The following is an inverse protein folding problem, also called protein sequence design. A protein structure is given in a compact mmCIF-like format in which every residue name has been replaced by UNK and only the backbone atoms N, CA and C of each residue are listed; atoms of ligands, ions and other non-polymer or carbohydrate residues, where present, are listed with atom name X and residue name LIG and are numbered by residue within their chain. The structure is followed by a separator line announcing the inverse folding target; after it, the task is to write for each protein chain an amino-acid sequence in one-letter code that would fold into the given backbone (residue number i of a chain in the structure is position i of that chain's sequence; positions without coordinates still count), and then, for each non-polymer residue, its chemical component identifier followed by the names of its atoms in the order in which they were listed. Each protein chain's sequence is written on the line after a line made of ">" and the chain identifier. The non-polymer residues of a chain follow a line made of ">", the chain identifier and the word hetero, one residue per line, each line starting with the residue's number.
data_IF_790037941154
#
_entry.id   IF_790037941154
#
_cell.length_a   1.000
_cell.length_b   1.000
_cell.length_c   1.000
_cell.angle_alpha   90.00
_cell.angle_beta   90.00
_cell.angle_gamma   90.00
#
_symmetry.space_group_name_H-M   'P 1'
#
loop_
_entity.id
_entity.type
_entity.pdbx_description
1 polymer ?
#
# COMPACT_ATOMS: atom_id res chain seq x y z
N UNK A 1 -1.39 -6.08 -44.55
CA UNK A 1 -1.42 -5.03 -45.42
C UNK A 1 0.01 -5.29 -46.62
N UNK A 2 -0.63 -5.40 -47.58
CA UNK A 2 0.47 -4.82 -48.85
C UNK A 2 1.77 -4.02 -48.81
N UNK A 3 2.74 -3.79 -48.63
CA UNK A 3 3.56 -2.69 -48.31
C UNK A 3 3.33 -1.55 -49.70
N UNK A 4 2.91 -1.58 -50.30
CA UNK A 4 2.31 -0.70 -51.46
C UNK A 4 1.30 0.23 -50.80
N UNK A 5 0.46 -0.37 -50.18
CA UNK A 5 -0.91 0.33 -49.37
C UNK A 5 -0.66 1.05 -48.30
N UNK A 6 0.41 0.24 -47.46
CA UNK A 6 1.06 0.83 -46.11
C UNK A 6 1.65 1.89 -46.59
N UNK A 7 2.18 2.28 -47.60
CA UNK A 7 2.83 3.45 -48.09
C UNK A 7 1.81 4.73 -48.39
N UNK A 8 0.99 4.38 -48.95
CA UNK A 8 -0.35 5.26 -49.61
C UNK A 8 -0.86 5.24 -48.19
N UNK A 9 -1.23 4.72 -47.30
CA UNK A 9 -1.84 5.08 -45.60
C UNK A 9 -1.12 6.05 -44.79
N UNK A 10 0.32 5.45 -45.06
CA UNK A 10 1.11 6.77 -43.73
C UNK A 10 1.23 8.17 -44.80
N UNK A 11 0.81 8.45 -45.95
CA UNK A 11 0.38 9.77 -46.50
C UNK A 11 -0.58 10.18 -46.06
N UNK A 12 -2.20 9.59 -46.09
CA UNK A 12 -3.01 9.74 -45.73
C UNK A 12 -3.62 10.00 -44.46
N UNK A 13 -2.99 9.14 -43.35
CA UNK A 13 -3.28 8.82 -41.94
C UNK A 13 -2.41 10.49 -41.22
N UNK A 14 -3.49 10.78 -40.46
CA UNK A 14 -3.39 12.12 -39.38
C UNK A 14 -1.89 11.66 -38.49
N UNK A 15 -1.69 10.59 -38.02
CA UNK A 15 -0.69 9.71 -36.93
C UNK A 15 0.45 8.73 -37.66
N UNK A 16 1.17 9.48 -37.91
CA UNK A 16 2.19 8.68 -38.58
C UNK A 16 2.93 7.19 -38.34
N UNK A 17 2.55 7.67 -36.53
CA UNK A 17 2.83 6.59 -36.01
C UNK A 17 1.80 5.35 -35.86
N UNK A 18 0.18 5.41 -36.52
CA UNK A 18 -0.91 4.29 -35.97
C UNK A 18 -0.43 3.03 -36.48
N UNK A 19 -0.30 2.31 -36.07
CA UNK A 19 -0.39 0.73 -35.61
C UNK A 19 -1.94 0.24 -36.25
N UNK A 20 -1.55 -0.99 -36.69
CA UNK A 20 -2.97 -1.73 -37.40
C UNK A 20 -3.49 -2.51 -35.96
N UNK A 21 -4.41 -2.63 -35.70
CA UNK A 21 -5.47 -3.14 -34.31
C UNK A 21 -5.27 -4.90 -34.57
N UNK A 22 -5.15 -5.41 -35.75
CA UNK A 22 -5.13 -6.65 -36.60
C UNK A 22 -3.87 -7.50 -35.73
N UNK A 23 -3.96 -8.46 -35.46
CA UNK A 23 -2.99 -9.27 -34.73
C UNK A 23 -2.87 -10.31 -36.02
N UNK A 24 -1.29 -10.00 -35.77
CA UNK A 24 -0.46 -10.87 -37.14
C UNK A 24 -0.75 -12.12 -36.96
N UNK A 25 -1.25 -13.32 -38.02
CA UNK A 25 -1.76 -14.65 -38.10
C UNK A 25 -0.66 -14.91 -37.87
N UNK A 26 -0.04 -16.32 -37.11
CA UNK A 26 1.13 -17.08 -36.83
C UNK A 26 1.83 -16.28 -35.69
N UNK A 27 1.93 -15.01 -35.29
CA UNK A 27 2.68 -14.83 -34.21
C UNK A 27 1.34 -14.52 -33.02
N UNK A 28 0.59 -13.93 -32.82
CA UNK A 28 -0.74 -13.96 -31.98
C UNK A 28 -0.75 -15.71 -31.34
N UNK A 29 -1.04 -15.97 -30.05
CA UNK A 29 -1.73 -17.15 -30.24
C UNK A 29 -1.13 -18.37 -30.66
N UNK A 30 0.22 -18.19 -30.85
CA UNK A 30 1.06 -19.08 -31.89
C UNK A 30 2.10 -19.63 -30.38
N UNK A 31 2.94 -20.90 -30.25
CA UNK A 31 2.12 -22.04 -30.88
C UNK A 31 0.24 -22.13 -29.76
N UNK A 32 -0.65 -23.20 -30.17
CA UNK A 32 -1.53 -22.98 -29.27
C UNK A 32 -1.49 -23.19 -27.86
N UNK A 33 -2.39 -22.66 -26.57
CA UNK A 33 -1.63 -22.96 -25.45
C UNK A 33 -1.67 -24.39 -24.86
N UNK A 34 -2.34 -25.40 -25.72
CA UNK A 34 -2.31 -26.89 -25.61
C UNK A 34 -1.33 -27.40 -26.51
N UNK A 35 -0.71 -26.59 -27.06
CA UNK A 35 0.60 -27.04 -27.62
C UNK A 35 1.92 -26.35 -27.15
N UNK A 36 1.59 -26.01 -25.97
CA UNK A 36 2.86 -24.97 -25.37
C UNK A 36 3.87 -25.69 -25.31
N UNK A 37 5.53 -25.07 -24.97
CA UNK A 37 6.18 -26.21 -24.35
C UNK A 37 6.52 -26.68 -22.75
N UNK A 38 6.82 -27.84 -22.34
CA UNK A 38 6.90 -28.11 -20.62
C UNK A 38 6.84 -27.03 -19.92
N UNK A 39 6.61 -26.07 -19.29
CA UNK A 39 6.53 -25.40 -18.29
C UNK A 39 7.24 -26.20 -16.81
N UNK A 40 8.11 -25.02 -16.40
CA UNK A 40 8.96 -25.42 -15.12
C UNK A 40 8.67 -24.31 -14.22
N UNK A 41 8.41 -24.63 -13.31
CA UNK A 41 8.30 -23.71 -12.05
C UNK A 41 9.56 -23.22 -11.44
N UNK A 42 9.93 -21.92 -11.78
CA UNK A 42 10.74 -21.10 -11.00
C UNK A 42 10.93 -21.45 -9.78
N UNK A 43 11.69 -21.82 -8.58
CA UNK A 43 12.68 -22.06 -7.47
C UNK A 43 12.36 -20.85 -7.17
N UNK A 44 11.74 -20.80 -5.80
CA UNK A 44 11.31 -19.70 -4.86
C UNK A 44 11.75 -20.16 -3.71
N UNK A 45 12.17 -18.99 -2.41
CA UNK A 45 12.73 -19.84 -1.09
C UNK A 45 11.95 -20.59 -0.63
N UNK A 46 10.69 -20.68 -0.63
CA UNK A 46 9.90 -21.92 -0.06
C UNK A 46 10.14 -23.18 -0.76
N UNK A 47 10.75 -23.36 -1.95
CA UNK A 47 11.09 -24.54 -2.56
C UNK A 47 12.27 -25.37 -1.96
N UNK A 48 13.29 -24.53 -1.40
CA UNK A 48 14.60 -25.20 -0.36
C UNK A 48 13.91 -26.37 0.38
N UNK A 49 14.75 -27.09 0.18
CA UNK A 49 14.67 -28.93 0.68
C UNK A 49 15.33 -28.60 2.09
N UNK A 50 16.37 -27.66 2.55
CA UNK A 50 17.01 -27.56 3.55
C UNK A 50 16.21 -26.25 4.15
N UNK A 51 16.34 -26.41 6.01
CA UNK A 51 15.94 -24.53 6.64
C UNK A 51 14.50 -24.31 6.06
N UNK A 52 13.88 -24.63 5.78
CA UNK A 52 12.34 -24.28 5.46
C UNK A 52 11.02 -25.17 5.82
N UNK A 53 10.90 -24.97 7.52
CA UNK A 53 10.24 -25.58 8.39
C UNK A 53 9.13 -24.59 8.24
N UNK A 54 8.00 -25.30 8.14
CA UNK A 54 6.83 -24.47 7.68
C UNK A 54 6.27 -23.26 8.75
N UNK A 55 6.10 -23.30 10.43
CA UNK A 55 6.10 -23.07 11.15
C UNK A 55 6.66 -21.27 11.13
N UNK A 56 7.84 -21.60 10.69
CA UNK A 56 8.40 -20.21 10.16
C UNK A 56 8.16 -19.01 9.20
N UNK A 57 7.41 -19.97 8.46
CA UNK A 57 6.64 -19.19 6.83
C UNK A 57 5.13 -19.13 6.97
N UNK A 58 4.36 -19.71 8.06
CA UNK A 58 3.37 -19.80 8.54
C UNK A 58 3.05 -18.05 8.73
N UNK A 59 2.86 -17.55 8.05
CA UNK A 59 2.05 -16.32 7.90
C UNK A 59 0.40 -16.27 8.16
N UNK A 60 0.07 -17.15 7.81
CA UNK A 60 -1.88 -17.61 8.51
C UNK A 60 -1.89 -17.44 10.34
N UNK A 61 -0.90 -18.38 10.42
CA UNK A 61 -0.47 -18.34 11.92
C UNK A 61 0.00 -17.44 12.54
N UNK A 62 0.93 -16.83 11.95
CA UNK A 62 1.59 -15.62 12.81
C UNK A 62 0.75 -14.05 12.37
N UNK A 63 -0.08 -14.58 12.60
CA UNK A 63 -1.19 -12.35 12.36
C UNK A 63 -1.06 -11.88 13.53
N UNK A 64 -0.60 -11.04 13.69
CA UNK A 64 -0.91 -10.15 14.60
C UNK A 64 -2.28 -9.72 15.35
N UNK A 65 -1.88 -9.67 16.60
CA UNK A 65 -3.47 -9.63 17.87
C UNK A 65 -4.43 -8.19 17.37
N UNK A 66 -5.28 -8.34 17.42
CA UNK A 66 -6.18 -7.37 17.28
C UNK A 66 -6.03 -6.52 18.74
N UNK A 67 -5.97 -5.67 19.03
CA UNK A 67 -6.15 -4.64 20.95
C UNK A 67 -7.11 -4.03 21.10
N UNK A 68 -7.80 -3.72 21.75
CA UNK A 68 -9.34 -3.45 22.12
C UNK A 68 -8.64 -2.31 23.58
N UNK A 69 -8.67 -1.56 23.60
CA UNK A 69 -8.51 -0.52 24.96
C UNK A 69 -9.68 0.05 25.33
N UNK A 70 -9.95 -0.23 26.61
CA UNK A 70 -11.27 0.37 27.32
C UNK A 70 -10.82 1.50 27.75
N UNK A 71 -11.63 2.73 28.70
CA UNK A 71 -11.68 3.96 29.21
C UNK A 71 -10.92 3.77 30.00
N UNK A 72 -10.99 2.85 30.91
CA UNK A 72 -10.35 1.89 32.46
C UNK A 72 -8.97 2.13 32.25
N UNK A 73 -8.60 1.05 30.60
CA UNK A 73 -7.33 0.54 30.43
C UNK A 73 -6.77 2.06 29.89
N UNK A 74 -7.11 3.08 29.21
CA UNK A 74 -6.53 4.41 28.93
C UNK A 74 -6.02 5.23 30.12
N UNK A 75 -7.26 5.08 30.94
CA UNK A 75 -6.88 5.65 32.94
C UNK A 75 -5.68 5.27 33.46
N UNK A 76 -5.74 4.23 32.85
CA UNK A 76 -4.45 3.49 33.97
C UNK A 76 -3.09 3.80 32.84
N UNK A 77 -3.16 3.54 31.46
CA UNK A 77 -2.18 4.33 31.11
C UNK A 77 -1.75 5.46 31.37
N UNK A 78 -2.78 6.40 31.40
CA UNK A 78 -2.15 7.95 31.44
C UNK A 78 -1.62 8.33 32.87
N UNK A 79 -1.92 7.41 34.19
CA UNK A 79 -1.24 7.17 35.61
C UNK A 79 -0.08 6.62 35.31
N UNK A 80 0.34 5.52 34.64
CA UNK A 80 1.57 4.56 34.70
C UNK A 80 1.87 4.57 33.26
N UNK A 81 2.39 5.43 32.78
CA UNK A 81 2.76 5.03 31.46
C UNK A 81 4.01 4.15 31.30
N UNK A 82 4.54 3.65 32.15
CA UNK A 82 5.46 2.51 32.02
C UNK A 82 4.46 0.68 32.03
N UNK A 83 3.93 0.48 31.48
CA UNK A 83 4.24 -0.80 31.30
C UNK A 83 4.73 -1.69 30.34
N UNK A 84 6.17 -1.72 30.98
CA UNK A 84 6.88 -2.42 30.63
C UNK A 84 6.58 -4.16 30.80
N UNK A 85 7.03 -4.66 29.38
CA UNK A 85 6.70 -6.02 29.01
C UNK A 85 7.00 -6.76 30.43
N UNK A 86 5.91 -7.43 30.79
CA UNK A 86 6.16 -8.59 32.04
C UNK A 86 7.21 -8.69 32.76
N UNK A 87 7.29 -7.69 33.89
CA UNK A 87 7.73 -7.69 34.78
C UNK A 87 7.59 -9.31 35.69
N UNK A 88 8.43 -10.11 36.05
CA UNK A 88 7.81 -11.12 36.86
C UNK A 88 7.61 -10.80 38.13
N UNK A 89 6.47 -11.63 38.14
CA UNK A 89 5.67 -11.72 39.92
C UNK A 89 5.87 -10.75 40.59
N UNK A 90 5.01 -10.11 40.44
CA UNK A 90 4.38 -10.06 42.11
C UNK A 90 2.98 -8.93 41.89
N UNK A 91 1.45 -9.68 42.17
CA UNK A 91 0.44 -9.01 42.09
C UNK A 91 0.33 -7.32 42.78
N UNK A 92 0.93 -6.74 42.58
CA UNK A 92 0.58 -4.75 42.90
C UNK A 92 -0.90 -4.60 42.79
N UNK A 93 -1.63 -4.58 44.01
CA UNK A 93 -2.80 -3.99 43.44
C UNK A 93 -3.62 -3.15 42.45
N UNK A 94 -4.31 -3.33 41.65
CA UNK A 94 -5.19 -2.61 40.35
C UNK A 94 -5.60 -1.45 41.15
N UNK A 95 -5.04 -0.26 40.95
CA UNK A 95 -4.99 1.02 41.67
C UNK A 95 -6.37 0.94 41.12
N UNK A 96 -7.17 1.94 41.89
CA UNK A 96 -8.70 2.38 42.04
C UNK A 96 -8.69 3.29 40.93
N UNK A 97 -9.93 3.00 40.22
CA UNK A 97 -10.25 3.25 39.12
C UNK A 97 -10.50 5.32 39.29
N UNK A 98 -9.30 5.96 38.89
CA UNK A 98 -9.79 7.66 38.88
C UNK A 98 -10.41 7.96 37.72
N UNK A 99 -11.41 8.23 37.66
CA UNK A 99 -12.45 8.63 36.34
C UNK A 99 -11.05 9.37 34.93
N UNK A 100 -11.55 8.41 33.78
CA UNK A 100 -10.94 9.17 32.40
C UNK A 100 -10.19 10.64 32.63
N UNK A 101 -11.69 11.24 33.18
CA UNK A 101 -11.91 12.98 33.23
C UNK A 101 -10.30 13.58 34.43
N UNK A 102 -10.19 12.86 35.50
CA UNK A 102 -9.41 13.47 36.16
C UNK A 102 -8.12 12.71 35.61
N UNK A 103 -7.44 11.86 35.03
CA UNK A 103 -6.44 11.00 34.37
C UNK A 103 -6.21 12.24 33.32
N UNK A 104 -6.79 12.60 33.22
CA UNK A 104 -6.55 13.84 31.91
C UNK A 104 -6.08 14.71 32.27
N UNK A 105 -6.46 15.40 33.36
CA UNK A 105 -6.30 16.47 33.93
C UNK A 105 -4.50 16.33 34.27
N UNK A 106 -4.30 15.78 34.62
CA UNK A 106 -2.75 15.21 35.38
C UNK A 106 -1.78 15.15 34.12
N UNK A 107 -2.14 14.85 33.09
CA UNK A 107 -1.23 14.23 32.03
C UNK A 107 -1.20 14.86 30.89
N UNK A 108 0.01 15.21 29.69
CA UNK A 108 -0.62 16.20 29.38
C UNK A 108 -0.23 15.05 27.88
N UNK A 109 -1.64 14.55 26.81
CA UNK A 109 -1.94 14.12 25.62
C UNK A 109 -1.49 14.64 24.51
N UNK A 110 -0.32 15.83 24.87
CA UNK A 110 -0.01 16.50 23.28
C UNK A 110 1.75 16.03 23.08
N UNK A 111 2.02 16.12 21.55
CA UNK A 111 3.29 16.35 21.04
C UNK A 111 4.08 17.47 22.19
N UNK A 112 5.14 17.38 22.91
CA UNK A 112 6.22 18.36 23.25
C UNK A 112 5.92 19.27 22.94
N UNK A 113 5.57 19.41 21.43
CA UNK A 113 5.62 20.87 20.92
C UNK A 113 4.13 21.60 20.95
N UNK A 114 2.94 20.51 22.35
CA UNK A 114 1.71 21.07 22.10
C UNK A 114 0.88 21.23 20.95
N UNK A 115 1.25 20.24 19.90
CA UNK A 115 0.54 19.87 18.86
C UNK A 115 -0.28 18.74 18.88
N UNK A 116 -1.70 18.05 18.46
CA UNK A 116 -2.27 16.92 18.32
C UNK A 116 -1.39 16.13 17.42
N UNK A 117 -0.96 14.89 17.72
CA UNK A 117 -0.52 13.84 16.47
C UNK A 117 -0.75 14.23 15.03
N UNK A 118 -0.20 14.52 14.22
CA UNK A 118 -0.67 13.97 12.49
C UNK A 118 -1.03 12.66 12.85
N UNK A 119 -1.85 12.38 11.55
CA UNK A 119 -2.13 10.76 11.41
C UNK A 119 -0.72 10.24 11.26
N UNK A 120 -0.30 9.26 11.88
CA UNK A 120 0.98 8.34 11.04
C UNK A 120 0.58 7.73 9.91
N UNK A 121 1.52 7.27 9.04
CA UNK A 121 1.39 6.81 7.46
C UNK A 121 1.95 7.10 6.70
N UNK A 122 1.99 6.84 5.25
CA UNK A 122 3.04 6.93 4.31
C UNK A 122 2.23 7.91 3.55
N UNK A 123 2.35 9.28 3.50
CA UNK A 123 1.56 10.38 2.44
C UNK A 123 1.97 10.37 0.88
N UNK A 124 1.03 10.15 0.04
CA UNK A 124 1.74 10.31 -1.37
C UNK A 124 1.43 11.93 -1.10
N UNK A 125 2.46 11.75 -2.53
CA UNK A 125 3.42 13.46 -2.80
C UNK A 125 2.88 13.12 -4.39
N UNK A 126 1.72 13.63 -4.28
CA UNK A 126 1.43 14.32 -6.35
C UNK A 126 2.38 15.19 -6.73
N UNK A 127 2.29 14.69 -8.32
CA UNK A 127 3.33 15.44 -9.24
C UNK A 127 2.41 16.03 -10.28
N UNK A 128 2.43 17.65 -10.80
CA UNK A 128 1.63 17.94 -11.66
C UNK A 128 2.47 16.98 -12.77
N UNK A 129 1.28 16.49 -13.68
CA UNK A 129 1.44 15.56 -14.98
C UNK A 129 1.88 16.63 -16.38
N UNK A 130 2.74 16.61 -17.22
CA UNK A 130 3.56 17.25 -18.02
C UNK A 130 2.83 17.01 -19.09
N UNK A 131 1.66 15.86 -19.50
CA UNK A 131 1.00 15.50 -20.55
C UNK A 131 -0.05 16.08 -20.70
N UNK A 132 -0.68 17.17 -19.79
CA UNK A 132 -1.76 17.84 -19.59
C UNK A 132 -1.10 19.37 -20.01
N UNK A 133 -1.93 20.69 -20.92
CA UNK A 133 -1.94 21.78 -21.13
C UNK A 133 -2.09 22.31 -19.82
N UNK A 134 -1.29 23.34 -19.18
CA UNK A 134 -1.79 24.12 -18.24
C UNK A 134 -3.50 24.93 -18.19
N UNK A 135 -3.72 25.10 -17.45
CA UNK A 135 -5.25 25.44 -17.81
C UNK A 135 -5.16 27.48 -17.67
N UNK A 136 -5.41 27.78 -18.16
CA UNK A 136 -5.69 29.51 -18.71
C UNK A 136 -6.10 30.34 -17.29
N UNK A 137 -5.11 31.61 -17.46
CA UNK A 137 -5.24 31.88 -16.04
C UNK A 137 -6.71 32.26 -15.19
N UNK A 138 -7.80 32.45 -16.64
CA UNK A 138 -9.26 32.98 -16.53
C UNK A 138 -10.14 31.80 -15.86
N UNK A 139 -10.28 30.38 -15.87
CA UNK A 139 -10.46 29.74 -15.76
C UNK A 139 -10.84 29.47 -14.10
N UNK A 140 -12.82 29.85 -14.49
CA UNK A 140 -13.19 29.54 -12.99
C UNK A 140 -13.08 28.00 -11.98
N UNK A 141 -12.55 27.06 -13.05
CA UNK A 141 -12.16 25.77 -12.27
C UNK A 141 -11.61 25.37 -12.92
N UNK A 142 -9.92 25.80 -12.35
CA UNK A 142 -8.56 25.15 -13.50
C UNK A 142 -8.12 23.42 -13.10
N UNK A 143 -8.34 22.54 -13.47
CA UNK A 143 -8.07 21.02 -14.01
C UNK A 143 -6.80 20.75 -13.86
N UNK A 144 -5.94 20.58 -12.85
CA UNK A 144 -4.44 19.98 -12.99
C UNK A 144 -4.90 18.58 -12.67
N UNK A 145 -3.91 17.76 -13.64
CA UNK A 145 -3.17 16.48 -14.03
C UNK A 145 -2.45 16.01 -12.99
N UNK A 146 -2.58 14.80 -12.63
CA UNK A 146 -1.18 14.62 -11.51
C UNK A 146 -0.75 13.01 -11.34
N UNK A 147 0.54 13.15 -11.70
CA UNK A 147 1.38 11.02 -11.88
C UNK A 147 1.68 11.28 -10.38
#
# INVERSE_FOLDING_TARGET
>A
MSSFWKKIGRLLWVNPEYSESMLTPGKYRVPAPGSQPAYSKAPTEVTKIHHNYYFNRDVRRNYPRTHTYTQEDLAKLLVAPKQESIASGETTPVAQITSLTEAVSQSPLVTSQKLPPTPPGVRYRFKGSSDAPTPPENTYFPMYYVN
#
